data_IF_564226239286
#
_entry.id   IF_564226239286
#
_cell.length_a   1.000
_cell.length_b   1.000
_cell.length_c   1.000
_cell.angle_alpha   90.00
_cell.angle_beta   90.00
_cell.angle_gamma   90.00
#
_symmetry.space_group_name_H-M   'P 1'
#
loop_
_entity.id
_entity.type
_entity.pdbx_description
1 polymer ?
#
# COMPACT_ATOMS: atom_id res chain seq x y z
N UNK A 1 31.86 1.10 -10.90
CA UNK A 1 30.79 1.92 -10.26
C UNK A 1 31.61 3.65 -10.70
N UNK A 2 31.18 4.18 -11.92
CA UNK A 2 31.84 5.02 -12.37
C UNK A 2 30.77 6.24 -11.63
N UNK A 3 31.69 7.67 -11.53
CA UNK A 3 31.38 8.71 -10.68
C UNK A 3 29.87 9.52 -11.26
N UNK A 4 29.59 8.74 -12.61
CA UNK A 4 28.17 8.89 -13.48
C UNK A 4 26.40 8.18 -12.67
N UNK A 5 26.99 7.42 -12.45
CA UNK A 5 26.24 6.55 -11.74
C UNK A 5 25.24 7.20 -10.74
N UNK A 6 26.44 7.92 -9.88
CA UNK A 6 26.15 8.38 -8.13
C UNK A 6 24.74 9.69 -8.48
N UNK A 7 25.27 10.65 -9.63
CA UNK A 7 24.40 11.49 -10.41
C UNK A 7 23.24 11.71 -10.24
N UNK A 8 22.96 10.38 -10.90
CA UNK A 8 21.02 9.96 -10.83
C UNK A 8 20.82 9.31 -9.79
N UNK A 9 21.20 8.79 -8.89
CA UNK A 9 20.92 8.18 -8.04
C UNK A 9 20.48 9.24 -6.54
N UNK A 10 21.32 10.27 -6.75
CA UNK A 10 20.45 11.36 -6.44
C UNK A 10 20.07 12.64 -6.58
N UNK A 11 19.72 12.38 -7.90
CA UNK A 11 18.28 13.27 -8.38
C UNK A 11 17.00 12.48 -8.30
N UNK A 12 17.20 11.26 -8.09
CA UNK A 12 16.22 9.96 -8.11
C UNK A 12 15.22 10.76 -6.53
N UNK A 13 16.69 10.15 -5.33
CA UNK A 13 16.32 10.54 -4.17
C UNK A 13 15.85 11.45 -3.33
N UNK A 14 16.02 12.79 -4.79
CA UNK A 14 15.52 14.06 -4.34
C UNK A 14 13.72 14.16 -4.51
N UNK A 15 13.56 13.32 -5.75
CA UNK A 15 12.22 13.41 -6.69
C UNK A 15 11.44 12.19 -5.40
N UNK A 16 11.84 11.19 -5.14
CA UNK A 16 11.25 10.43 -4.41
C UNK A 16 10.51 11.28 -3.00
N UNK A 17 12.23 11.62 -2.57
CA UNK A 17 11.82 12.34 -0.98
C UNK A 17 11.01 13.05 -0.92
N UNK A 18 11.11 14.12 -1.70
CA UNK A 18 9.86 15.23 -2.16
C UNK A 18 8.49 14.74 -2.53
N UNK A 19 8.41 13.60 -3.32
CA UNK A 19 6.90 13.54 -3.55
C UNK A 19 6.63 12.75 -2.47
N UNK A 20 7.53 11.74 -1.76
CA UNK A 20 6.56 11.02 -0.69
C UNK A 20 6.39 11.87 0.59
N UNK A 21 7.33 12.44 0.97
CA UNK A 21 7.29 13.38 2.12
C UNK A 21 6.41 14.93 1.88
N UNK A 22 6.38 15.45 0.84
CA UNK A 22 5.48 16.75 0.42
C UNK A 22 4.41 15.76 0.13
N UNK A 23 3.50 14.59 -0.44
CA UNK A 23 2.41 14.89 -0.36
C UNK A 23 1.41 15.04 1.47
N UNK A 24 1.72 16.32 1.68
CA UNK A 24 0.85 16.67 2.52
C UNK A 24 -0.47 16.26 2.33
N UNK A 25 -1.58 15.67 2.97
CA UNK A 25 -2.98 14.99 2.89
C UNK A 25 -3.71 16.06 2.42
N UNK A 26 -3.33 16.57 0.82
CA UNK A 26 -4.94 17.53 0.75
C UNK A 26 -5.73 15.84 -0.13
N UNK A 27 -6.51 15.21 0.45
CA UNK A 27 -7.83 15.23 -0.02
C UNK A 27 -8.43 15.54 -1.30
N UNK A 28 -8.48 15.08 -2.07
CA UNK A 28 -9.12 14.79 -3.08
C UNK A 28 -8.98 13.25 -4.20
N UNK A 29 -10.70 12.49 -3.27
CA UNK A 29 -11.68 11.89 -4.23
C UNK A 29 -11.55 11.00 -5.77
N UNK A 30 -9.84 11.39 -5.82
CA UNK A 30 -9.69 10.51 -7.34
C UNK A 30 -8.12 9.17 -7.13
N UNK A 31 -8.87 8.87 -5.70
CA UNK A 31 -7.85 7.92 -4.58
C UNK A 31 -7.58 6.64 -5.43
N UNK A 32 -8.57 6.13 -6.38
CA UNK A 32 -8.44 4.91 -7.02
C UNK A 32 -8.38 4.82 -8.79
N UNK A 33 -8.29 6.01 -9.26
CA UNK A 33 -8.05 6.23 -10.69
C UNK A 33 -6.98 6.38 -11.56
N UNK A 34 -5.93 6.65 -10.74
CA UNK A 34 -4.43 6.42 -10.74
C UNK A 34 -3.75 4.95 -11.05
N UNK A 35 -4.59 3.98 -10.86
CA UNK A 35 -4.28 2.75 -10.91
C UNK A 35 -3.50 2.65 -12.45
N UNK A 36 -1.68 2.68 -12.29
CA UNK A 36 -1.27 2.26 -13.45
C UNK A 36 -1.85 1.28 -13.70
N UNK A 37 -2.17 0.79 -15.71
CA UNK A 37 -3.06 -0.16 -16.07
C UNK A 37 -2.12 -1.87 -15.89
N UNK A 38 -2.63 -2.58 -14.84
CA UNK A 38 -2.04 -3.78 -15.26
C UNK A 38 -0.85 -4.21 -15.65
N UNK A 39 -1.33 -4.05 -17.41
CA UNK A 39 -0.76 -4.20 -18.09
C UNK A 39 1.11 -3.67 -17.94
N UNK A 40 0.94 -2.28 -17.64
CA UNK A 40 1.78 -1.82 -17.69
C UNK A 40 2.96 -2.12 -15.83
N UNK A 41 1.84 -2.54 -15.29
CA UNK A 41 3.07 -3.11 -13.85
C UNK A 41 3.60 -4.36 -14.01
N UNK A 42 3.10 -5.02 -15.19
CA UNK A 42 3.31 -6.45 -15.07
C UNK A 42 4.98 -6.15 -16.06
N UNK A 43 4.80 -5.27 -17.32
CA UNK A 43 5.86 -5.20 -17.66
C UNK A 43 7.14 -4.61 -17.07
N UNK A 44 6.90 -3.81 -16.04
CA UNK A 44 7.97 -3.43 -15.30
C UNK A 44 8.56 -4.46 -14.34
N UNK A 45 7.66 -5.31 -13.51
CA UNK A 45 8.16 -6.75 -12.73
C UNK A 45 9.25 -7.47 -13.69
N UNK A 46 8.66 -7.71 -15.07
CA UNK A 46 9.55 -8.41 -16.02
C UNK A 46 10.47 -8.00 -16.20
N UNK A 47 10.81 -6.50 -16.75
CA UNK A 47 11.84 -5.93 -16.90
C UNK A 47 13.10 -5.90 -15.61
N UNK A 48 12.81 -5.74 -14.31
CA UNK A 48 13.46 -5.79 -13.11
C UNK A 48 13.67 -7.84 -12.82
N UNK A 49 12.80 -8.56 -12.99
CA UNK A 49 13.20 -9.72 -12.51
C UNK A 49 14.42 -10.48 -13.69
N UNK A 50 13.90 -9.63 -15.21
CA UNK A 50 15.10 -10.39 -16.34
C UNK A 50 16.41 -9.54 -16.12
N UNK A 51 16.60 -8.59 -14.80
CA UNK A 51 17.53 -7.42 -14.86
C UNK A 51 17.87 -6.91 -16.28
N UNK A 52 16.81 -6.00 -16.99
CA UNK A 52 16.97 -5.95 -18.34
C UNK A 52 16.66 -4.38 -18.33
N UNK A 53 16.17 -3.72 -16.96
CA UNK A 53 15.95 -2.69 -16.67
C UNK A 53 16.91 -1.13 -16.96
N UNK A 54 16.69 -0.26 -17.85
CA UNK A 54 17.54 1.02 -18.35
C UNK A 54 16.86 2.08 -18.23
N UNK A 55 17.08 2.62 -17.39
CA UNK A 55 16.90 4.10 -16.94
C UNK A 55 17.32 4.97 -18.50
N UNK A 56 18.12 4.73 -19.20
CA UNK A 56 18.81 5.80 -20.38
C UNK A 56 17.48 5.07 -21.25
N UNK A 57 16.61 4.51 -21.49
CA UNK A 57 15.69 3.89 -22.44
C UNK A 57 14.69 5.06 -22.16
N UNK A 58 13.55 6.00 -23.15
CA UNK A 58 12.50 6.83 -22.95
C UNK A 58 11.82 6.00 -22.20
N UNK A 59 11.22 4.77 -22.91
CA UNK A 59 9.92 4.30 -22.21
C UNK A 59 9.76 3.50 -21.25
N UNK A 60 11.40 2.61 -20.60
CA UNK A 60 11.55 2.37 -19.66
C UNK A 60 11.51 3.15 -18.65
N UNK A 61 12.31 4.70 -18.49
CA UNK A 61 11.90 5.59 -17.81
C UNK A 61 10.95 6.00 -17.52
N UNK A 62 9.87 6.09 -18.80
CA UNK A 62 8.17 6.37 -18.43
C UNK A 62 7.59 5.49 -17.67
N UNK A 63 7.75 4.54 -17.80
CA UNK A 63 7.05 3.27 -16.96
C UNK A 63 7.82 3.45 -15.39
N UNK A 64 9.13 3.59 -14.81
CA UNK A 64 9.61 3.57 -13.87
C UNK A 64 9.16 4.89 -13.44
N UNK A 65 8.74 6.41 -13.84
CA UNK A 65 8.31 7.54 -13.43
C UNK A 65 6.71 7.00 -12.91
N UNK A 66 5.82 6.49 -13.87
CA UNK A 66 4.40 5.52 -13.39
C UNK A 66 4.77 5.39 -12.15
N UNK A 67 5.48 4.15 -11.93
CA UNK A 67 5.71 3.14 -10.63
C UNK A 67 5.73 4.09 -9.87
N UNK A 68 6.45 4.50 -10.14
CA UNK A 68 7.02 6.10 -8.71
C UNK A 68 6.12 6.82 -8.22
N UNK A 69 4.94 7.13 -9.31
CA UNK A 69 3.56 7.73 -8.69
C UNK A 69 2.72 6.76 -8.45
N UNK A 70 2.59 5.95 -8.45
CA UNK A 70 1.42 4.90 -7.62
C UNK A 70 2.65 4.37 -6.39
N UNK A 71 3.89 4.72 -6.15
CA UNK A 71 4.60 4.56 -4.60
C UNK A 71 4.40 5.58 -3.89
N UNK A 72 4.16 6.79 -4.62
CA UNK A 72 3.68 8.13 -3.42
C UNK A 72 2.17 7.94 -3.34
N UNK A 73 1.01 7.65 -4.57
CA UNK A 73 0.14 7.48 -3.42
C UNK A 73 -0.49 6.23 -2.94
N UNK A 74 0.29 5.44 -2.52
CA UNK A 74 0.41 4.37 -1.83
C UNK A 74 1.26 4.68 -0.52
N UNK A 75 1.86 5.67 -0.45
CA UNK A 75 2.78 6.00 0.41
C UNK A 75 2.50 5.73 2.09
N UNK A 76 1.13 6.68 2.75
CA UNK A 76 0.96 6.15 3.69
C UNK A 76 1.14 4.89 4.04
N UNK A 77 1.14 3.29 3.43
CA UNK A 77 1.78 2.28 4.29
C UNK A 77 2.99 2.34 4.56
N UNK A 78 3.67 3.34 4.10
CA UNK A 78 5.43 3.20 4.58
C UNK A 78 5.65 4.05 5.75
N UNK A 79 4.36 4.86 6.21
CA UNK A 79 4.81 5.99 7.10
C UNK A 79 5.00 5.75 8.44
N UNK A 80 5.60 6.16 9.53
CA UNK A 80 5.36 5.92 10.89
C UNK A 80 4.14 4.73 11.55
N UNK A 81 4.02 3.69 12.06
CA UNK A 81 2.85 3.33 12.97
C UNK A 81 1.63 4.29 13.28
N UNK A 82 2.06 5.28 14.20
CA UNK A 82 0.73 5.98 14.55
C UNK A 82 0.42 6.70 13.54
N UNK A 83 0.96 6.92 12.28
CA UNK A 83 0.57 7.67 11.41
C UNK A 83 -0.18 6.53 10.31
N UNK A 84 0.25 5.86 10.31
CA UNK A 84 -0.14 4.72 9.17
C UNK A 84 -1.57 4.21 9.70
N UNK A 85 -1.58 3.53 11.05
CA UNK A 85 -2.57 3.52 11.80
C UNK A 85 -3.75 4.22 11.58
N UNK A 86 -3.44 5.88 11.71
CA UNK A 86 -4.75 6.52 11.50
C UNK A 86 -5.40 6.96 10.54
N UNK A 87 -4.22 6.67 9.11
CA UNK A 87 -4.78 6.94 7.64
C UNK A 87 -5.76 5.71 7.28
N UNK A 88 -5.28 4.42 8.08
CA UNK A 88 -5.99 3.09 7.23
C UNK A 88 -7.72 3.55 8.06
N UNK A 89 -7.49 3.78 9.36
CA UNK A 89 -9.00 4.09 9.87
C UNK A 89 -9.83 4.70 9.00
N UNK A 90 -9.04 6.24 8.55
CA UNK A 90 -9.88 7.33 8.05
C UNK A 90 -10.03 6.40 6.78
N UNK A 91 -9.41 5.91 6.09
CA UNK A 91 -9.88 5.04 4.72
C UNK A 91 -10.91 4.39 4.98
N UNK A 92 -10.98 3.18 5.86
CA UNK A 92 -11.85 2.31 6.40
C UNK A 92 -12.93 3.36 6.84
N UNK A 93 -12.86 4.18 7.35
CA UNK A 93 -14.26 4.80 7.49
C UNK A 93 -14.46 5.87 6.40
N UNK A 94 -13.95 5.72 5.45
CA UNK A 94 -14.50 6.32 3.90
C UNK A 94 -15.01 5.24 3.20
N UNK A 95 -14.62 4.14 3.52
CA UNK A 95 -15.40 2.87 2.47
C UNK A 95 -16.52 2.84 3.13
N UNK A 96 -16.58 2.70 4.81
CA UNK A 96 -17.94 2.17 5.33
C UNK A 96 -19.05 3.15 4.19
N UNK A 97 -18.54 4.46 4.99
CA UNK A 97 -19.50 5.57 4.47
C UNK A 97 -20.00 5.45 3.03
N UNK A 98 -18.88 4.61 2.05
CA UNK A 98 -19.69 4.64 1.01
C UNK A 98 -20.26 3.31 0.64
N UNK A 99 -19.79 2.37 1.38
CA UNK A 99 -20.84 1.17 0.87
C UNK A 99 -22.36 1.46 1.89
N UNK A 100 -22.31 1.96 2.81
CA UNK A 100 -23.62 2.42 3.87
C UNK A 100 -24.37 3.76 2.65
N UNK A 101 -23.92 4.15 1.55
CA UNK A 101 -24.57 4.83 0.35
C UNK A 101 -25.38 3.66 -0.36
N UNK A 102 -23.86 3.29 -1.22
CA UNK A 102 -24.33 2.18 -1.72
C UNK A 102 -26.16 1.03 -1.21
N UNK A 103 -25.76 0.76 -0.24
CA UNK A 103 -26.90 -0.01 0.55
C UNK A 103 -28.38 0.80 0.24
N UNK A 104 -28.07 1.85 0.92
CA UNK A 104 -29.02 2.88 0.81
C UNK A 104 -30.30 3.22 -0.47
N UNK A 105 -29.09 3.87 -1.48
CA UNK A 105 -29.51 4.30 -2.90
C UNK A 105 -29.56 3.28 -4.13
N UNK A 106 -28.98 2.42 -3.79
CA UNK A 106 -29.31 1.44 -4.86
C UNK A 106 -29.07 -0.05 -4.33
N UNK A 107 -29.58 -0.42 -3.12
CA UNK A 107 -29.89 -2.14 -2.46
C UNK A 107 -28.77 -2.80 -2.72
N UNK A 108 -27.68 -2.78 -3.24
CA UNK A 108 -26.80 -3.22 -3.36
C UNK A 108 -26.17 -3.69 -1.68
N UNK A 109 -25.37 -4.94 -1.54
CA UNK A 109 -24.93 -5.59 -0.74
C UNK A 109 -23.39 -5.10 -0.67
N UNK A 110 -23.39 -4.15 0.18
CA UNK A 110 -21.76 -3.79 -0.06
C UNK A 110 -20.63 -4.84 0.60
N UNK A 111 -19.44 -4.57 -0.09
CA UNK A 111 -18.22 -5.77 0.18
C UNK A 111 -17.86 -5.88 1.12
N UNK A 112 -17.10 -7.17 1.91
CA UNK A 112 -16.30 -7.15 3.04
C UNK A 112 -15.65 -5.80 3.60
N UNK A 113 -15.21 -5.18 2.52
CA UNK A 113 -14.63 -4.02 2.57
C UNK A 113 -14.92 -2.69 3.02
N UNK A 114 -16.58 -2.38 2.62
CA UNK A 114 -17.36 -1.61 2.66
C UNK A 114 -18.33 -2.19 4.02
N UNK A 115 -18.53 -3.29 4.74
CA UNK A 115 -19.68 -3.32 5.88
C UNK A 115 -18.87 -3.07 6.56
N UNK A 116 -19.31 -1.47 7.07
CA UNK A 116 -18.66 -1.20 8.94
C UNK A 116 -19.11 -2.43 9.90
N UNK A 117 -19.38 -3.52 9.98
CA UNK A 117 -19.77 -4.58 11.17
C UNK A 117 -18.64 -5.47 11.00
N UNK A 118 -17.97 -5.19 9.48
CA UNK A 118 -16.70 -5.96 9.34
C UNK A 118 -15.30 -5.64 9.84
N UNK A 119 -15.57 -4.18 10.24
CA UNK A 119 -14.31 -3.32 11.33
C UNK A 119 -12.74 -4.08 12.21
N UNK A 120 -13.16 -5.24 12.08
CA UNK A 120 -12.82 -5.90 12.81
C UNK A 120 -11.55 -7.16 11.97
N UNK A 121 -12.25 -6.79 10.77
CA UNK A 121 -10.89 -7.47 9.21
C UNK A 121 -10.45 -6.74 9.49
N UNK A 122 -10.12 -5.44 9.03
CA UNK A 122 -9.38 -4.15 8.98
C UNK A 122 -8.00 -4.58 9.16
N UNK A 123 -6.78 -5.27 10.10
CA UNK A 123 -6.42 -5.64 10.10
C UNK A 123 -5.49 -6.81 8.83
N UNK A 124 -6.63 -7.91 8.80
CA UNK A 124 -6.12 -8.82 7.75
C UNK A 124 -6.35 -8.31 6.22
N UNK A 125 -7.30 -7.67 6.05
CA UNK A 125 -7.15 -6.91 4.86
C UNK A 125 -6.03 -5.80 4.51
N UNK A 126 -5.39 -5.40 5.71
CA UNK A 126 -4.59 -4.40 5.41
C UNK A 126 -3.44 -5.51 5.18
N UNK A 127 -3.17 -6.88 5.55
CA UNK A 127 -1.76 -7.69 5.54
C UNK A 127 -2.01 -7.85 4.24
N UNK A 128 -3.24 -8.21 3.91
CA UNK A 128 -3.43 -8.65 1.91
C UNK A 128 -3.34 -7.84 1.04
N UNK A 129 -3.30 -6.65 1.58
CA UNK A 129 -2.88 -4.87 0.47
C UNK A 129 -1.87 -5.12 0.22
N UNK A 130 -0.94 -4.94 1.60
CA UNK A 130 0.16 -5.19 1.60
C UNK A 130 1.16 -6.08 0.68
N UNK A 131 0.56 -7.74 0.97
CA UNK A 131 1.20 -8.48 0.12
C UNK A 131 0.91 -8.69 -0.98
N UNK A 132 -0.49 -8.45 -1.70
CA UNK A 132 -0.49 -8.18 -3.26
C UNK A 132 -0.07 -7.10 -4.06
N UNK A 133 0.30 -5.96 -3.08
CA UNK A 133 0.09 -4.84 -4.03
C UNK A 133 1.75 -4.23 -3.35
N UNK A 134 1.70 -3.51 -2.36
CA UNK A 134 2.38 -2.69 -1.61
C UNK A 134 4.26 -3.05 -1.85
N UNK A 135 4.38 -4.69 -1.37
CA UNK A 135 5.57 -5.04 -0.99
C UNK A 135 6.18 -5.29 -2.60
N UNK A 136 5.55 -5.90 -3.76
CA UNK A 136 6.15 -6.14 -4.70
C UNK A 136 6.57 -5.03 -5.61
N UNK A 137 5.69 -3.72 -5.34
CA UNK A 137 6.29 -1.93 -5.61
C UNK A 137 7.02 -1.91 -5.10
N UNK A 138 7.43 -1.91 -3.81
CA UNK A 138 8.68 -1.23 -3.13
C UNK A 138 9.91 -1.95 -3.07
N UNK A 139 9.89 -3.07 -3.18
CA UNK A 139 10.96 -4.33 -3.83
C UNK A 139 11.54 -3.99 -5.12
N UNK A 140 10.85 -4.07 -6.47
CA UNK A 140 11.00 -3.49 -7.35
C UNK A 140 11.61 -2.13 -7.50
N UNK A 141 10.99 -1.44 -7.17
CA UNK A 141 11.81 0.26 -6.92
C UNK A 141 12.67 0.26 -6.06
N UNK A 142 13.18 -0.54 -4.97
CA UNK A 142 14.37 -1.07 -4.16
C UNK A 142 15.35 -1.66 -5.11
N UNK A 143 15.35 -2.56 -6.03
CA UNK A 143 16.08 -2.99 -6.73
C UNK A 143 16.46 -2.03 -8.10
N UNK A 144 15.72 -0.48 -8.37
CA UNK A 144 16.39 0.04 -9.34
C UNK A 144 16.97 1.25 -8.52
N UNK A 145 16.51 1.36 -7.64
CA UNK A 145 17.25 2.30 -6.46
C UNK A 145 17.66 2.21 -5.15
N UNK A 146 18.40 1.74 -4.19
CA UNK A 146 18.46 1.57 -3.10
C UNK A 146 18.29 2.60 -2.34
N UNK A 147 18.26 3.87 -2.41
CA UNK A 147 17.78 5.25 -1.87
C UNK A 147 16.35 4.90 -1.40
N UNK A 148 15.43 4.30 -1.91
CA UNK A 148 14.09 3.82 -1.66
C UNK A 148 13.57 2.65 -0.90
N UNK A 149 14.82 2.28 0.14
CA UNK A 149 14.94 1.28 0.55
C UNK A 149 14.06 1.84 1.94
N UNK A 150 13.78 2.70 2.50
CA UNK A 150 13.21 3.45 3.63
C UNK A 150 11.64 2.80 3.29
N UNK A 151 11.12 3.30 2.33
CA UNK A 151 9.81 2.56 1.40
C UNK A 151 9.41 1.67 2.23
N UNK A 152 10.53 0.28 1.64
CA UNK A 152 10.25 -1.15 1.98
C UNK A 152 10.44 -1.06 3.26
N UNK A 153 11.25 -0.76 3.92
CA UNK A 153 11.28 -0.97 5.23
C UNK A 153 10.43 -0.30 6.10
N UNK A 154 9.82 0.61 5.58
CA UNK A 154 8.33 1.39 6.72
C UNK A 154 6.96 -0.01 6.14
N UNK A 155 7.21 -0.18 5.01
CA UNK A 155 6.28 -1.06 4.46
C UNK A 155 6.29 -2.16 5.18
N UNK A 156 7.10 -3.11 5.67
CA UNK A 156 7.68 -4.47 6.04
C UNK A 156 7.13 -4.33 7.75
N UNK A 157 7.39 -2.70 8.06
CA UNK A 157 7.37 -2.79 9.56
C UNK A 157 5.70 -2.53 9.57
N UNK A 158 5.23 -1.72 9.22
CA UNK A 158 3.91 -1.98 9.13
C UNK A 158 2.82 -3.04 8.97
N UNK A 159 3.34 -4.01 7.91
CA UNK A 159 2.69 -5.20 7.49
C UNK A 159 3.22 -6.22 9.09
N UNK A 160 3.78 -5.99 9.60
CA UNK A 160 4.41 -7.29 10.44
C UNK A 160 3.11 -6.29 12.10
N UNK A 161 3.42 -5.26 12.17
CA UNK A 161 2.20 -4.79 13.19
C UNK A 161 0.66 -5.08 12.90
N UNK A 162 0.78 -5.24 11.81
CA UNK A 162 -0.96 -5.25 11.33
C UNK A 162 -1.41 -6.83 11.40
N UNK A 163 -0.04 -7.57 11.60
CA UNK A 163 -0.46 -8.69 10.93
C UNK A 163 -0.49 -9.35 12.72
N UNK A 164 0.45 -8.86 13.63
CA UNK A 164 -0.14 -8.63 14.97
C UNK A 164 -1.39 -8.75 15.54
N UNK A 165 -1.70 -7.24 15.25
CA UNK A 165 -3.44 -7.25 15.18
C UNK A 165 -4.21 -8.34 14.92
N UNK A 166 -4.17 -8.57 13.84
CA UNK A 166 -4.89 -9.63 12.98
C UNK A 166 -4.52 -10.75 13.85
N UNK A 167 -3.69 -11.29 14.20
CA UNK A 167 -3.56 -12.92 15.20
C UNK A 167 -4.57 -12.45 16.57
N UNK A 168 -4.06 -11.28 16.71
CA UNK A 168 -4.55 -10.50 18.37
C UNK A 168 -6.48 -10.57 18.24
N UNK A 169 -6.84 -10.07 17.01
CA UNK A 169 -8.52 -10.42 17.04
C UNK A 169 -8.85 -11.42 16.61
N UNK A 170 -7.74 -12.95 16.37
CA UNK A 170 -8.44 -14.18 15.33
C UNK A 170 -8.56 -14.67 17.70
N UNK A 171 -7.50 -14.60 17.82
CA UNK A 171 -6.94 -15.44 19.35
C UNK A 171 -8.66 -14.93 20.20
N UNK A 172 -9.28 -13.28 20.51
CA UNK A 172 -10.08 -12.98 21.30
C UNK A 172 -11.28 -13.70 20.36
N UNK A 173 -11.30 -13.81 19.48
CA UNK A 173 -12.89 -14.23 18.68
C UNK A 173 -13.12 -15.71 19.05
N UNK A 174 -11.52 -16.54 18.94
CA UNK A 174 -12.00 -18.27 19.57
C UNK A 174 -11.65 -18.20 20.70
N UNK A 175 -11.46 -17.12 21.87
CA UNK A 175 -11.38 -17.27 23.18
C UNK A 175 -12.82 -16.68 23.78
N UNK A 176 -13.32 -15.75 23.05
CA UNK A 176 -15.01 -15.50 23.45
C UNK A 176 -16.26 -16.46 23.05
N UNK A 177 -16.02 -17.19 21.85
CA UNK A 177 -16.73 -18.19 21.32
C UNK A 177 -16.35 -19.60 22.25
N UNK A 178 -15.09 -19.83 23.40
CA UNK A 178 -14.96 -20.64 24.38
C UNK A 178 -15.39 -20.80 25.73
N UNK A 179 -15.70 -19.23 26.03
CA UNK A 179 -16.13 -18.77 27.24
C UNK A 179 -17.66 -18.99 27.12
N UNK A 180 -18.38 -19.34 26.08
CA UNK A 180 -19.98 -19.26 25.84
C UNK A 180 -20.22 -20.87 26.08
N UNK A 181 -19.44 -21.52 25.89
CA UNK A 181 -19.29 -22.95 25.51
C UNK A 181 -19.64 -23.57 27.11
N UNK A 182 -18.60 -23.25 27.88
CA UNK A 182 -18.67 -23.78 29.70
C UNK A 182 -19.92 -23.33 30.50
N UNK A 183 -20.77 -22.33 29.71
CA UNK A 183 -21.83 -21.69 30.59
C UNK A 183 -23.16 -21.93 30.86
N UNK A 184 -23.20 -23.71 29.39
CA UNK A 184 -24.74 -24.76 29.65
C UNK A 184 -24.32 -25.72 29.90
#
# INVERSE_FOLDING_TARGET
MTSRDAGNAGRIQDVVTTCVNGCSFHRSRSFFDSFIPTERRGEFFELIRKKQFNLEDPHQKELFLAMLMTACDLSAITKPWPIQQRIAELVATEFFDQGDKERKELNIEPTDLMNREKKNKIPSMQVGFIDAICLQLYEALTHVSEDCFPLLDGCRKNRQKWQALAEQQEKMLVNGASGQAKRS
#
